data_IF_474518034756
#
_entry.id   IF_474518034756
#
_cell.length_a   1.000
_cell.length_b   1.000
_cell.length_c   1.000
_cell.angle_alpha   90.00
_cell.angle_beta   90.00
_cell.angle_gamma   90.00
#
_symmetry.space_group_name_H-M   'P 1'
#
loop_
_entity.id
_entity.type
_entity.pdbx_description
1 polymer ?
#
# COMPACT_ATOMS: atom_id res chain seq x y z
N UNK A 1 -12.44 4.80 -14.78
CA UNK A 1 -12.32 4.99 -13.46
C UNK A 1 -11.83 6.23 -12.57
N UNK A 2 -12.31 7.22 -13.16
CA UNK A 2 -11.05 8.40 -12.82
C UNK A 2 -11.18 8.59 -11.02
N UNK A 3 -9.80 8.15 -10.74
CA UNK A 3 -9.59 8.23 -9.23
C UNK A 3 -10.01 10.08 -8.96
N UNK A 4 -10.06 9.76 -7.57
CA UNK A 4 -10.68 11.21 -6.91
C UNK A 4 -9.63 12.15 -6.76
N UNK A 5 -9.87 13.21 -6.15
CA UNK A 5 -9.11 14.68 -6.47
C UNK A 5 -7.89 14.47 -5.31
N UNK A 6 -6.59 14.89 -5.91
CA UNK A 6 -5.39 14.94 -4.69
C UNK A 6 -5.33 14.97 -3.81
N UNK A 7 -6.50 15.65 -3.04
CA UNK A 7 -6.95 15.62 -1.66
C UNK A 7 -7.69 14.48 -0.78
N UNK A 8 -8.51 14.06 -1.81
CA UNK A 8 -9.01 12.54 -2.00
C UNK A 8 -8.49 11.56 -1.26
N UNK A 9 -7.02 11.30 -2.72
CA UNK A 9 -6.11 10.37 -2.72
C UNK A 9 -5.33 10.42 -1.81
N UNK A 10 -4.95 11.84 -1.03
CA UNK A 10 -3.83 11.83 0.03
C UNK A 10 -4.56 11.43 1.25
N UNK A 11 -6.15 11.69 1.73
CA UNK A 11 -6.28 11.16 2.57
C UNK A 11 -7.11 9.72 3.24
N UNK A 12 -6.92 8.80 1.64
CA UNK A 12 -7.02 7.55 1.25
C UNK A 12 -5.52 6.90 2.06
N UNK A 13 -4.78 8.16 0.62
CA UNK A 13 -3.44 6.99 1.40
C UNK A 13 -3.08 7.64 2.61
N UNK A 14 -3.41 8.26 3.52
CA UNK A 14 -3.16 8.89 5.22
C UNK A 14 -3.78 7.67 5.79
N UNK A 15 -5.08 7.32 5.58
CA UNK A 15 -5.67 6.27 6.20
C UNK A 15 -4.93 5.32 6.30
N UNK A 16 -5.09 4.77 4.40
CA UNK A 16 -4.77 3.67 4.41
C UNK A 16 -3.25 3.12 4.95
N UNK A 17 -2.05 4.34 4.85
CA UNK A 17 -0.99 3.72 5.73
C UNK A 17 -0.67 3.43 6.64
N UNK A 18 -1.54 4.72 7.38
CA UNK A 18 -2.04 4.30 9.26
C UNK A 18 -2.93 3.18 9.47
N UNK A 19 -3.19 1.79 8.53
CA UNK A 19 -3.71 0.67 8.81
C UNK A 19 -5.31 1.06 9.47
N UNK A 20 -6.08 2.20 9.02
CA UNK A 20 -7.26 2.85 8.70
C UNK A 20 -7.59 2.73 7.85
N UNK A 21 -7.50 2.14 6.79
CA UNK A 21 -7.95 2.05 5.23
C UNK A 21 -9.20 1.29 5.40
N UNK A 22 -10.07 1.67 4.23
CA UNK A 22 -11.34 0.34 4.09
C UNK A 22 -10.33 -0.66 3.18
N UNK A 23 -10.94 -1.88 3.56
CA UNK A 23 -10.35 -3.13 2.81
C UNK A 23 -10.23 -2.94 1.43
N UNK A 24 -11.02 -2.18 0.97
CA UNK A 24 -11.13 -2.38 -0.87
C UNK A 24 -9.60 -2.13 -1.20
N UNK A 25 -9.40 -0.71 -0.28
CA UNK A 25 -8.23 -0.02 -0.33
C UNK A 25 -6.95 -0.31 -0.21
N UNK A 26 -6.80 -1.32 0.93
CA UNK A 26 -5.88 -2.14 1.22
C UNK A 26 -5.41 -3.65 -0.06
N UNK A 27 -6.70 -4.36 -0.24
CA UNK A 27 -6.91 -5.22 -1.05
C UNK A 27 -6.13 -4.68 -2.25
N UNK A 28 -6.88 -3.13 -3.15
CA UNK A 28 -5.75 -2.78 -4.17
C UNK A 28 -4.77 -2.22 -4.58
N UNK A 29 -3.84 -1.58 -3.43
CA UNK A 29 -2.84 -1.64 -3.10
C UNK A 29 -1.77 -3.13 -2.72
N UNK A 30 -2.37 -3.38 -2.18
CA UNK A 30 -2.19 -5.76 -2.15
C UNK A 30 -1.27 -5.86 -3.09
N UNK A 31 -2.69 -6.27 -4.31
CA UNK A 31 -2.35 -6.41 -5.49
C UNK A 31 -1.58 -5.76 -6.63
N UNK A 32 -1.36 -4.23 -6.92
CA UNK A 32 -0.99 -3.79 -7.79
C UNK A 32 0.85 -3.78 -6.74
N UNK A 33 1.10 -4.28 -5.51
CA UNK A 33 2.46 -4.29 -4.97
C UNK A 33 3.29 -5.69 -5.11
N UNK A 34 1.91 -6.64 -5.22
CA UNK A 34 2.21 -7.98 -5.60
C UNK A 34 2.75 -8.42 -6.80
N UNK A 35 2.30 -7.76 -7.75
CA UNK A 35 2.21 -7.35 -9.04
C UNK A 35 3.60 -7.19 -9.33
N UNK A 36 4.58 -5.84 -8.59
CA UNK A 36 5.37 -5.26 -8.88
C UNK A 36 6.47 -6.20 -8.00
N UNK A 37 6.58 -7.19 -6.91
CA UNK A 37 7.12 -7.96 -6.65
C UNK A 37 7.85 -9.27 -7.39
N UNK A 38 6.40 -9.44 -8.04
CA UNK A 38 6.52 -10.27 -9.10
C UNK A 38 7.46 -10.39 -10.51
N UNK A 39 7.37 -9.42 -10.51
CA UNK A 39 8.62 -8.17 -11.43
C UNK A 39 10.07 -8.84 -10.87
N UNK A 40 9.90 -8.98 -10.07
CA UNK A 40 11.31 -8.52 -9.07
C UNK A 40 11.04 -10.46 -8.76
N UNK A 41 11.30 -11.13 -8.88
CA UNK A 41 11.18 -12.55 -9.13
C UNK A 41 10.75 -13.14 -8.11
N UNK A 42 9.75 -12.43 -7.26
CA UNK A 42 8.79 -12.80 -5.99
C UNK A 42 7.67 -13.86 -6.97
N UNK A 43 7.35 -14.69 -7.62
CA UNK A 43 6.28 -15.70 -8.37
C UNK A 43 4.94 -15.67 -7.56
N UNK A 44 4.99 -15.60 -6.21
CA UNK A 44 3.80 -16.42 -5.83
C UNK A 44 2.85 -15.04 -5.39
N UNK A 45 2.29 -14.41 -5.85
CA UNK A 45 1.53 -13.24 -6.27
C UNK A 45 -0.16 -13.36 -5.04
N UNK A 46 -0.53 -14.63 -4.51
CA UNK A 46 -0.97 -15.02 -2.92
C UNK A 46 -0.40 -14.59 -1.54
N UNK A 47 0.80 -14.88 -1.57
CA UNK A 47 2.30 -14.82 -0.69
C UNK A 47 2.85 -13.49 -0.75
N UNK A 48 2.88 -12.86 -1.82
CA UNK A 48 3.21 -11.44 -1.73
C UNK A 48 2.03 -10.39 -1.54
N UNK A 49 0.47 -10.44 -1.65
CA UNK A 49 -0.35 -9.85 -1.51
C UNK A 49 -0.56 -10.06 0.17
N UNK A 50 -0.39 -11.34 0.77
CA UNK A 50 -0.90 -11.54 2.10
C UNK A 50 0.51 -10.80 2.65
N UNK A 51 1.75 -10.80 2.42
CA UNK A 51 3.05 -9.94 3.08
C UNK A 51 2.46 -8.56 3.07
N UNK A 52 1.82 -7.97 1.57
CA UNK A 52 1.56 -6.67 1.39
C UNK A 52 0.57 -5.95 2.75
N UNK A 53 -0.41 -6.88 2.83
CA UNK A 53 -1.36 -6.63 3.70
C UNK A 53 -1.13 -6.61 5.13
N UNK A 54 -0.03 -8.12 5.78
CA UNK A 54 0.78 -7.22 6.86
C UNK A 54 1.46 -6.73 7.17
N UNK A 55 2.03 -6.01 6.24
CA UNK A 55 2.84 -4.28 6.26
C UNK A 55 2.09 -3.01 5.75
N UNK A 56 0.46 -3.10 5.90
CA UNK A 56 0.33 -2.30 5.69
C UNK A 56 -0.73 -2.15 7.24
N UNK A 57 -0.92 -3.31 7.70
CA UNK A 57 -1.88 -3.74 9.01
C UNK A 57 -1.00 -3.40 9.87
N UNK A 58 0.31 -3.70 10.12
CA UNK A 58 1.49 -3.54 11.35
C UNK A 58 1.46 -2.41 11.20
N UNK A 59 1.46 -1.30 10.51
CA UNK A 59 2.11 0.35 10.70
C UNK A 59 3.15 0.56 9.86
N UNK A 60 4.25 -0.59 9.89
CA UNK A 60 5.68 -0.07 9.39
C UNK A 60 5.79 0.64 8.11
N UNK A 61 4.64 0.25 6.97
CA UNK A 61 4.65 1.17 5.60
C UNK A 61 4.43 2.18 5.70
N UNK A 62 3.38 3.00 7.14
CA UNK A 62 4.00 4.39 7.08
C UNK A 62 5.15 5.36 7.67
N UNK A 63 5.95 4.42 8.15
CA UNK A 63 7.13 4.73 8.99
C UNK A 63 8.29 4.93 7.53
N UNK A 64 8.11 3.77 6.52
CA UNK A 64 9.55 3.76 5.31
C UNK A 64 8.82 5.00 4.87
N UNK A 65 7.51 5.32 4.10
CA UNK A 65 6.84 5.93 3.31
C UNK A 65 7.59 7.45 4.04
N UNK A 66 7.02 7.87 5.30
CA UNK A 66 7.34 9.14 5.55
C UNK A 66 8.79 9.58 5.85
N UNK A 67 9.81 8.23 6.26
CA UNK A 67 11.04 8.39 5.82
C UNK A 67 11.80 8.46 4.81
N UNK A 68 10.75 8.31 3.40
CA UNK A 68 12.00 8.21 2.45
C UNK A 68 10.90 9.93 1.84
N UNK A 69 9.95 10.19 2.69
CA UNK A 69 9.62 11.87 2.27
C UNK A 69 10.00 12.92 2.76
N UNK A 70 10.25 12.65 4.01
CA UNK A 70 11.49 13.56 4.76
C UNK A 70 12.59 13.74 4.04
N UNK A 71 13.02 12.81 3.25
CA UNK A 71 14.50 12.88 2.38
C UNK A 71 14.59 13.78 1.23
N UNK A 72 13.46 14.13 1.00
CA UNK A 72 12.90 15.32 -0.26
C UNK A 72 13.30 16.65 0.40
#
# INVERSE_FOLDING_TARGET
MVGGTPEENRDILTRLLQGKGDAAHEAAVAANVAMLMRLHGQEDLKANAQTVLDVLRNGTAYDRVTALAARG
#
